data_IF_651385941666
#
_entry.id   IF_651385941666
#
_cell.length_a   1.000
_cell.length_b   1.000
_cell.length_c   1.000
_cell.angle_alpha   90.00
_cell.angle_beta   90.00
_cell.angle_gamma   90.00
#
_symmetry.space_group_name_H-M   'P 1'
#
loop_
_entity.id
_entity.type
_entity.pdbx_description
1 polymer ?
#
# COMPACT_ATOMS: atom_id res chain seq x y z
N UNK A 1 5.41 -37.52 -10.60
CA UNK A 1 4.09 -36.31 -11.21
C UNK A 1 4.85 -34.75 -11.05
N UNK A 2 5.27 -34.14 -12.30
CA UNK A 2 5.74 -32.78 -12.26
C UNK A 2 5.08 -31.86 -10.69
N UNK A 3 6.21 -30.92 -10.42
CA UNK A 3 5.43 -30.06 -9.08
C UNK A 3 5.13 -29.28 -9.61
N UNK A 4 5.33 -28.78 -10.77
CA UNK A 4 4.62 -27.34 -11.46
C UNK A 4 3.47 -27.69 -12.29
N UNK A 5 3.39 -28.66 -13.03
CA UNK A 5 1.81 -29.19 -13.27
C UNK A 5 0.87 -29.06 -12.38
N UNK A 6 1.27 -29.56 -11.06
CA UNK A 6 0.30 -29.71 -9.63
C UNK A 6 -0.18 -28.14 -9.34
N UNK A 7 0.81 -27.27 -9.74
CA UNK A 7 0.31 -26.09 -9.33
C UNK A 7 -0.37 -25.27 -10.01
N UNK A 8 0.14 -25.59 -10.97
CA UNK A 8 -0.55 -24.84 -12.29
C UNK A 8 -2.12 -24.86 -12.49
N UNK A 9 -2.46 -26.42 -11.91
CA UNK A 9 -4.00 -27.17 -12.16
C UNK A 9 -4.62 -26.37 -10.67
N UNK A 10 -3.57 -25.96 -9.48
CA UNK A 10 -4.31 -25.71 -8.23
C UNK A 10 -4.84 -24.42 -8.27
N UNK A 11 -3.91 -23.23 -8.71
CA UNK A 11 -4.02 -21.98 -9.42
C UNK A 11 -4.89 -22.03 -10.13
N UNK A 12 -5.77 -22.75 -11.41
CA UNK A 12 -6.51 -22.28 -12.29
C UNK A 12 -7.61 -22.68 -11.39
N UNK A 13 -7.88 -23.76 -10.72
CA UNK A 13 -8.95 -24.05 -9.83
C UNK A 13 -9.01 -22.81 -8.71
N UNK A 14 -8.36 -22.10 -8.21
CA UNK A 14 -8.54 -20.55 -8.03
C UNK A 14 -9.06 -19.76 -8.47
N UNK A 15 -8.54 -19.30 -9.92
CA UNK A 15 -9.01 -18.52 -10.75
C UNK A 15 -10.35 -18.57 -11.62
N UNK A 16 -10.90 -20.47 -11.63
CA UNK A 16 -12.13 -20.64 -11.82
C UNK A 16 -13.20 -20.82 -11.00
N UNK A 17 -12.95 -20.35 -9.78
CA UNK A 17 -13.88 -20.06 -8.62
C UNK A 17 -14.30 -18.91 -8.29
N UNK A 18 -13.01 -18.20 -8.65
CA UNK A 18 -13.55 -16.88 -8.99
C UNK A 18 -13.48 -15.96 -7.32
N UNK A 19 -13.10 -16.98 -6.57
CA UNK A 19 -13.31 -16.17 -4.88
C UNK A 19 -12.15 -15.83 -4.39
N UNK A 20 -11.27 -15.28 -5.36
CA UNK A 20 -9.64 -14.90 -4.88
C UNK A 20 -9.22 -13.80 -5.44
N UNK A 21 -8.13 -12.93 -4.63
CA UNK A 21 -7.47 -11.76 -5.63
C UNK A 21 -6.08 -12.62 -5.65
N UNK A 22 -5.64 -12.91 -7.04
CA UNK A 22 -4.75 -13.95 -7.31
C UNK A 22 -3.70 -12.59 -7.72
N UNK A 23 -2.48 -12.97 -6.75
CA UNK A 23 -1.29 -11.72 -6.83
C UNK A 23 -0.09 -12.81 -7.85
N UNK A 24 0.11 -12.74 -8.89
CA UNK A 24 1.26 -13.48 -9.36
C UNK A 24 1.75 -12.75 -10.85
N UNK A 25 2.83 -12.32 -10.82
CA UNK A 25 3.76 -11.45 -11.61
C UNK A 25 3.74 -11.87 -12.96
N UNK A 26 3.45 -13.21 -13.23
CA UNK A 26 3.84 -14.03 -14.50
C UNK A 26 2.42 -15.27 -14.66
N UNK A 27 2.34 -15.41 -15.75
CA UNK A 27 0.99 -15.77 -16.24
C UNK A 27 1.12 -17.41 -16.48
N UNK A 28 2.91 -17.72 -16.54
CA UNK A 28 3.50 -19.34 -16.49
C UNK A 28 4.29 -19.49 -15.44
N UNK A 29 4.05 -20.47 -14.94
CA UNK A 29 5.70 -21.29 -14.16
C UNK A 29 6.76 -21.75 -14.85
N UNK A 30 7.82 -21.61 -15.03
CA UNK A 30 8.98 -22.48 -15.59
C UNK A 30 9.10 -23.91 -14.86
N UNK A 31 9.97 -24.57 -15.12
CA UNK A 31 10.81 -25.79 -14.83
C UNK A 31 11.17 -25.22 -13.37
N UNK A 32 10.75 -25.44 -12.00
CA UNK A 32 10.99 -25.09 -10.77
C UNK A 32 12.48 -26.47 -10.18
N UNK A 33 13.34 -25.72 -10.08
CA UNK A 33 14.42 -26.51 -9.58
C UNK A 33 13.84 -27.58 -8.41
N UNK A 34 14.40 -28.54 -8.88
CA UNK A 34 14.31 -29.63 -7.96
C UNK A 34 13.74 -29.47 -6.06
N UNK A 35 14.51 -29.21 -5.39
CA UNK A 35 14.91 -28.61 -4.26
C UNK A 35 13.97 -27.48 -4.11
N UNK A 36 12.96 -27.16 -4.76
CA UNK A 36 12.16 -25.67 -4.72
C UNK A 36 10.74 -25.92 -4.82
N UNK A 37 10.00 -26.31 -3.98
CA UNK A 37 8.27 -26.26 -4.31
C UNK A 37 7.68 -25.06 -4.35
N UNK A 38 6.13 -25.12 -5.08
CA UNK A 38 5.64 -23.29 -4.85
C UNK A 38 4.30 -24.23 -3.72
N UNK A 39 4.36 -22.97 -3.15
CA UNK A 39 3.59 -22.55 -2.27
C UNK A 39 2.29 -21.48 -1.86
N UNK A 40 1.36 -21.51 -1.70
CA UNK A 40 0.16 -20.43 -1.91
C UNK A 40 0.23 -19.90 -0.34
N UNK A 41 0.51 -18.67 -0.41
CA UNK A 41 -0.38 -18.17 1.21
C UNK A 41 -1.39 -17.34 0.84
N UNK A 42 -1.99 -17.52 1.92
CA UNK A 42 -3.69 -17.47 1.85
C UNK A 42 -3.66 -15.46 3.21
N UNK A 43 -3.53 -14.54 2.75
CA UNK A 43 -3.73 -13.11 2.90
C UNK A 43 -5.46 -13.06 3.31
N UNK A 44 -5.77 -13.02 4.22
CA UNK A 44 -7.47 -12.07 4.39
C UNK A 44 -7.10 -10.62 4.39
N UNK A 45 -7.67 -9.77 4.52
CA UNK A 45 -7.58 -8.33 4.62
C UNK A 45 -9.03 -8.27 4.88
N UNK A 46 -8.94 -7.19 6.16
CA UNK A 46 -10.48 -7.03 6.84
C UNK A 46 -11.30 -5.76 5.73
N UNK A 47 -12.15 -5.77 5.10
CA UNK A 47 -12.67 -5.18 4.40
C UNK A 47 -13.47 -4.10 5.07
N UNK A 48 -13.46 -3.74 6.01
CA UNK A 48 -14.58 -2.56 7.20
C UNK A 48 -12.94 -1.49 7.55
N UNK A 49 -13.65 -0.59 6.97
CA UNK A 49 -12.65 0.90 6.86
C UNK A 49 -11.95 0.95 8.99
N UNK A 50 -13.31 0.69 9.61
CA UNK A 50 -12.60 1.16 10.86
C UNK A 50 -11.84 -0.08 11.52
N UNK A 51 -11.56 -1.10 10.81
CA UNK A 51 -10.51 -2.13 11.08
C UNK A 51 -8.76 -1.95 11.14
N UNK A 52 -8.87 -0.91 10.37
CA UNK A 52 -7.49 -0.37 9.95
C UNK A 52 -6.65 -0.79 9.01
N UNK A 53 -7.41 -1.49 7.98
CA UNK A 53 -6.61 -2.32 7.24
C UNK A 53 -6.58 -1.91 5.29
N UNK A 54 -8.19 -0.99 5.27
CA UNK A 54 -8.52 -0.13 4.47
C UNK A 54 -8.75 0.60 4.55
N UNK A 55 -8.84 1.93 3.81
CA UNK A 55 -9.81 3.16 3.68
C UNK A 55 -10.32 3.82 2.20
N UNK A 56 -11.42 4.54 2.43
CA UNK A 56 -12.50 4.64 1.22
C UNK A 56 -11.68 6.16 0.59
N UNK A 57 -11.64 6.09 -0.61
CA UNK A 57 -10.80 7.27 -1.32
C UNK A 57 -11.58 8.39 -1.14
N UNK A 58 -12.62 8.32 -1.55
CA UNK A 58 -14.16 9.40 -1.40
C UNK A 58 -15.05 8.90 -0.71
N UNK A 59 -15.47 9.85 0.36
CA UNK A 59 -16.61 9.00 1.20
C UNK A 59 -17.66 9.15 0.56
N UNK A 60 -18.21 7.73 0.39
CA UNK A 60 -19.51 7.54 -0.32
C UNK A 60 -19.33 6.83 -1.42
N UNK A 61 -18.21 6.60 -2.29
CA UNK A 61 -18.00 6.32 -3.48
C UNK A 61 -17.94 4.79 -3.60
N UNK A 62 -17.65 4.13 -2.26
CA UNK A 62 -17.90 2.93 -2.14
C UNK A 62 -16.34 1.75 -3.05
N UNK A 63 -15.38 2.52 -3.32
CA UNK A 63 -14.09 2.66 -3.65
C UNK A 63 -13.37 2.82 -2.72
N UNK A 64 -12.56 1.64 -2.20
CA UNK A 64 -11.65 0.92 -1.14
C UNK A 64 -9.85 1.04 -1.64
N UNK A 65 -9.21 1.42 -1.21
CA UNK A 65 -7.80 1.41 -0.68
C UNK A 65 -6.88 0.48 -0.19
N UNK A 66 -5.92 -0.14 -0.17
CA UNK A 66 -5.13 -0.94 1.04
C UNK A 66 -4.71 0.13 1.93
N UNK A 67 -4.66 0.02 3.24
CA UNK A 67 -3.56 0.73 4.28
C UNK A 67 -2.33 0.14 4.02
N UNK A 68 -1.08 0.90 4.55
CA UNK A 68 0.34 0.09 4.90
C UNK A 68 0.08 -1.31 5.45
N UNK A 69 -0.73 -1.48 6.82
CA UNK A 69 -0.83 -2.10 7.01
C UNK A 69 -1.04 -3.44 6.38
N UNK A 70 -2.42 -3.61 5.64
CA UNK A 70 -2.81 -4.68 4.83
C UNK A 70 -1.79 -5.03 3.16
N UNK A 71 -1.34 -3.98 2.68
CA UNK A 71 0.12 -3.53 2.25
C UNK A 71 1.30 -4.26 2.60
N UNK A 72 1.81 -4.23 4.07
CA UNK A 72 2.99 -4.94 4.73
C UNK A 72 2.66 -6.08 4.59
N UNK A 73 1.65 -6.50 5.09
CA UNK A 73 0.78 -8.00 5.48
C UNK A 73 0.95 -9.02 3.99
N UNK A 74 0.62 -8.41 2.84
CA UNK A 74 0.48 -9.21 1.90
C UNK A 74 1.89 -9.24 0.97
N UNK A 75 2.95 -7.87 1.10
CA UNK A 75 4.00 -7.81 1.31
C UNK A 75 4.85 -8.86 2.20
N UNK A 76 5.06 -9.07 3.52
CA UNK A 76 5.46 -10.20 3.86
C UNK A 76 5.10 -11.70 3.07
N UNK A 77 4.39 -11.84 3.23
CA UNK A 77 3.41 -13.70 2.67
C UNK A 77 4.01 -13.64 1.02
N UNK A 78 3.93 -12.20 0.53
CA UNK A 78 5.20 -12.32 -0.92
C UNK A 78 6.45 -12.84 -0.52
N UNK A 79 7.27 -12.68 1.12
CA UNK A 79 9.08 -13.22 0.59
C UNK A 79 9.39 -12.00 0.28
N UNK A 80 8.97 -10.65 0.30
CA UNK A 80 9.48 -9.50 -0.14
C UNK A 80 10.81 -9.17 0.69
N UNK A 81 11.76 -8.77 0.58
CA UNK A 81 12.94 -8.33 0.96
C UNK A 81 13.48 -6.79 0.57
N UNK A 82 13.88 -5.63 1.34
CA UNK A 82 14.31 -4.78 1.19
C UNK A 82 15.17 -4.71 1.32
N UNK A 83 16.13 -3.75 -0.03
CA UNK A 83 17.35 -2.96 0.07
C UNK A 83 17.48 -2.16 1.01
N UNK A 84 18.26 -2.31 1.73
CA UNK A 84 18.23 -1.62 2.76
C UNK A 84 19.27 -0.20 2.27
N UNK A 85 20.26 -0.59 1.48
CA UNK A 85 21.13 0.42 0.54
C UNK A 85 20.03 1.11 -0.17
N UNK A 86 19.29 0.24 -1.13
CA UNK A 86 18.83 1.17 -2.12
C UNK A 86 17.20 2.27 -0.97
N UNK A 87 17.04 1.81 -0.12
CA UNK A 87 16.12 2.47 0.93
C UNK A 87 16.64 3.77 1.49
N UNK A 88 16.62 4.65 0.95
CA UNK A 88 16.85 6.46 1.25
C UNK A 88 16.27 7.33 1.04
N UNK A 89 16.39 8.73 2.11
CA UNK A 89 15.87 9.81 1.56
C UNK A 89 16.78 10.17 0.60
N UNK A 90 15.86 11.08 -0.33
CA UNK A 90 16.53 11.12 -1.58
C UNK A 90 16.63 13.18 -2.06
N UNK A 91 16.24 13.51 -1.16
CA UNK A 91 16.35 15.05 -1.38
C UNK A 91 17.71 15.89 -0.67
N UNK A 92 17.96 16.64 -0.02
CA UNK A 92 19.31 17.39 -0.04
C UNK A 92 19.34 18.11 1.60
N UNK A 93 17.88 17.75 2.09
CA UNK A 93 17.53 18.54 3.36
C UNK A 93 17.85 19.96 3.59
N UNK A 94 17.87 20.80 2.63
CA UNK A 94 17.96 22.19 2.83
C UNK A 94 16.53 22.73 2.71
N UNK A 95 15.60 21.95 1.80
CA UNK A 95 13.85 22.70 1.90
C UNK A 95 13.59 21.74 3.32
N UNK A 96 13.34 22.57 4.17
CA UNK A 96 12.42 21.69 5.41
C UNK A 96 10.83 21.59 5.25
N UNK A 97 10.28 21.94 3.86
CA UNK A 97 9.32 21.87 3.24
C UNK A 97 9.38 20.65 2.80
N UNK A 98 10.11 20.39 1.60
CA UNK A 98 10.13 18.92 0.86
C UNK A 98 10.87 17.85 1.15
N UNK A 99 10.25 16.89 1.36
CA UNK A 99 10.79 15.15 1.79
C UNK A 99 10.77 14.38 0.67
N UNK A 100 11.71 13.57 0.07
CA UNK A 100 12.01 12.26 -1.01
C UNK A 100 12.70 11.28 -0.23
N UNK A 101 12.27 10.67 -0.15
CA UNK A 101 12.33 9.01 -0.05
C UNK A 101 12.27 8.28 -0.78
N UNK A 102 13.40 7.23 -1.39
CA UNK A 102 13.32 6.00 -1.80
C UNK A 102 13.10 4.47 -1.13
N UNK A 103 12.70 4.51 -2.07
CA UNK A 103 12.44 2.83 -1.28
C UNK A 103 12.58 1.63 -2.66
N UNK A 104 13.37 0.31 -2.20
CA UNK A 104 13.74 -0.48 -3.38
C UNK A 104 13.54 -1.91 -2.22
N UNK A 105 13.00 -2.95 -3.20
CA UNK A 105 12.63 -4.15 -2.65
C UNK A 105 12.50 -5.05 -4.19
N UNK A 106 13.29 -6.29 -3.22
CA UNK A 106 12.91 -7.81 -4.73
C UNK A 106 11.87 -8.52 -4.13
N UNK A 107 11.40 -9.32 -4.95
CA UNK A 107 10.98 -10.70 -4.84
C UNK A 107 11.42 -11.60 -5.48
N UNK A 108 11.51 -12.99 -4.73
CA UNK A 108 11.70 -13.99 -5.72
C UNK A 108 10.84 -14.40 -6.24
N UNK A 109 11.02 -14.52 -8.10
CA UNK A 109 10.08 -15.32 -8.99
C UNK A 109 10.38 -16.34 -9.44
N UNK A 110 9.19 -17.48 -9.91
CA UNK A 110 9.22 -18.57 -10.05
C UNK A 110 10.29 -19.05 -10.56
N UNK A 111 11.28 -18.94 -11.02
CA UNK A 111 12.14 -18.93 -11.90
C UNK A 111 13.66 -18.99 -10.63
N UNK A 112 13.37 -18.70 -9.69
CA UNK A 112 14.41 -18.50 -8.63
C UNK A 112 15.36 -17.38 -8.62
N UNK A 113 15.37 -16.59 -9.89
CA UNK A 113 15.59 -15.31 -10.38
C UNK A 113 14.41 -13.93 -9.22
N UNK A 114 15.54 -12.61 -9.00
CA UNK A 114 14.67 -11.65 -8.11
C UNK A 114 14.24 -10.63 -9.34
N UNK A 115 12.86 -10.24 -8.96
CA UNK A 115 12.57 -9.07 -9.49
C UNK A 115 12.85 -7.78 -8.85
N UNK A 116 13.98 -7.08 -8.90
CA UNK A 116 13.90 -5.72 -8.11
C UNK A 116 12.97 -4.51 -8.67
N UNK A 117 12.63 -3.84 -8.03
CA UNK A 117 11.94 -2.75 -8.09
C UNK A 117 11.78 -1.73 -6.93
N UNK A 118 12.15 -0.43 -7.69
CA UNK A 118 12.22 0.86 -6.66
C UNK A 118 10.81 1.69 -7.26
N UNK A 119 10.74 2.39 -6.06
CA UNK A 119 9.74 3.60 -5.92
C UNK A 119 10.29 4.80 -5.40
N UNK A 120 9.69 6.15 -5.67
CA UNK A 120 10.40 7.28 -5.08
C UNK A 120 8.79 7.91 -5.02
N UNK A 121 8.56 8.29 -3.87
CA UNK A 121 7.53 9.28 -2.99
C UNK A 121 8.23 10.14 -2.39
N UNK A 122 7.55 11.92 -2.75
CA UNK A 122 7.75 13.01 -2.47
C UNK A 122 6.63 13.54 -1.72
N UNK A 123 7.19 14.31 -0.48
CA UNK A 123 6.08 15.20 0.03
C UNK A 123 6.34 16.32 0.23
N UNK A 124 5.37 17.61 -0.04
CA UNK A 124 5.49 18.99 -0.14
C UNK A 124 4.78 19.11 1.21
N UNK A 125 5.28 19.92 2.13
CA UNK A 125 4.40 20.17 3.31
C UNK A 125 3.53 21.94 3.23
N UNK A 126 3.71 22.30 2.03
CA UNK A 126 3.72 23.41 1.73
C UNK A 126 2.22 23.46 0.60
N UNK A 127 2.47 22.67 -0.36
CA UNK A 127 0.90 21.52 -0.84
C UNK A 127 0.50 20.91 0.34
N UNK A 128 0.79 20.29 1.15
CA UNK A 128 -0.45 19.75 2.61
C UNK A 128 -0.75 20.54 3.35
N UNK A 129 0.14 22.08 3.40
CA UNK A 129 -0.85 22.91 3.95
C UNK A 129 -1.94 23.60 3.45
N UNK A 130 -1.86 23.78 2.30
CA UNK A 130 -3.01 24.60 1.43
C UNK A 130 -4.04 23.58 0.97
N UNK A 131 -3.64 22.21 0.98
CA UNK A 131 -5.04 21.36 0.80
C UNK A 131 -6.04 21.23 2.26
N UNK A 132 -4.94 21.03 3.54
CA UNK A 132 -5.49 21.12 4.56
C UNK A 132 -6.28 22.16 5.10
N UNK A 133 -5.69 23.29 4.69
CA UNK A 133 -6.28 24.68 4.66
C UNK A 133 -7.61 24.94 4.13
N UNK A 134 -7.92 24.37 2.99
CA UNK A 134 -8.68 24.48 1.89
C UNK A 134 -9.88 23.63 2.77
N UNK A 135 -9.79 22.03 3.08
CA UNK A 135 -10.57 21.51 3.72
C UNK A 135 -11.05 22.01 5.12
N UNK A 136 -10.27 22.80 5.56
CA UNK A 136 -10.71 23.28 6.91
C UNK A 136 -11.45 24.57 6.55
N UNK A 137 -11.60 25.39 6.02
CA UNK A 137 -12.56 26.25 5.39
C UNK A 137 -13.90 26.21 4.66
N UNK A 138 -13.68 24.88 3.89
CA UNK A 138 -14.91 23.97 3.46
C UNK A 138 -16.18 23.96 4.56
N UNK A 139 -15.23 23.03 5.85
CA UNK A 139 -15.97 22.80 6.94
C UNK A 139 -16.62 23.79 7.86
N UNK A 140 -15.56 24.92 8.30
CA UNK A 140 -16.04 26.31 8.96
C UNK A 140 -17.18 26.66 8.21
N UNK A 141 -16.86 27.05 6.65
CA UNK A 141 -18.36 27.35 6.49
C UNK A 141 -19.48 26.35 6.42
N UNK A 142 -19.75 25.17 6.52
CA UNK A 142 -20.39 24.27 6.38
C UNK A 142 -21.05 23.83 8.17
N UNK A 143 -20.07 24.32 9.06
CA UNK A 143 -20.38 24.11 10.50
C UNK A 143 -21.35 25.84 10.88
N UNK A 144 -20.29 26.66 10.23
CA UNK A 144 -21.12 28.29 10.53
C UNK A 144 -22.45 27.99 10.86
N UNK A 145 -23.18 27.62 9.43
CA UNK A 145 -24.31 27.71 9.11
C UNK A 145 -25.27 26.70 10.13
N UNK A 146 -24.91 25.76 10.46
CA UNK A 146 -25.84 24.98 11.54
C UNK A 146 -25.29 26.27 13.72
N UNK A 147 -24.09 26.19 13.44
CA UNK A 147 -23.66 26.68 15.05
C UNK A 147 -24.01 28.31 14.91
N UNK A 148 -24.08 28.71 13.90
CA UNK A 148 -23.98 30.32 14.08
C UNK A 148 -22.32 31.22 14.69
N UNK A 149 -21.66 30.70 14.05
CA UNK A 149 -20.08 31.13 14.19
C UNK A 149 -19.83 32.87 13.16
N UNK A 150 -19.51 33.43 14.14
CA UNK A 150 -19.10 34.43 13.71
C UNK A 150 -17.64 34.36 12.66
N UNK A 151 -17.29 35.31 11.85
CA UNK A 151 -16.36 35.25 10.84
C UNK A 151 -14.98 35.11 11.74
N UNK A 152 -14.54 35.63 12.63
CA UNK A 152 -13.46 36.35 13.48
C UNK A 152 -13.03 34.28 14.17
N UNK A 153 -14.66 33.84 14.73
CA UNK A 153 -14.33 32.51 15.40
C UNK A 153 -14.17 31.54 14.51
N UNK A 154 -14.41 30.98 13.07
CA UNK A 154 -13.99 31.02 11.93
C UNK A 154 -12.76 30.78 11.70
N UNK A 155 -12.32 31.45 11.34
CA UNK A 155 -10.85 32.04 10.99
C UNK A 155 -9.93 30.98 12.18
N UNK A 156 -10.07 31.89 13.59
CA UNK A 156 -9.54 30.79 14.55
C UNK A 156 -9.49 29.29 14.37
N UNK A 157 -10.80 28.78 13.94
CA UNK A 157 -11.18 27.46 13.98
C UNK A 157 -10.58 27.07 12.82
N UNK A 158 -9.98 27.57 11.34
CA UNK A 158 -9.22 26.96 10.78
C UNK A 158 -7.74 27.06 10.80
N UNK A 159 -7.32 28.25 11.62
CA UNK A 159 -5.80 28.37 11.77
C UNK A 159 -5.61 27.48 12.78
N UNK A 160 -6.18 27.40 13.97
CA UNK A 160 -5.86 26.47 15.12
C UNK A 160 -6.06 25.05 14.95
N UNK A 161 -7.05 24.28 13.86
CA UNK A 161 -6.91 23.08 13.31
C UNK A 161 -5.49 22.66 12.20
N UNK A 162 -5.46 23.93 11.34
CA UNK A 162 -4.41 23.46 10.56
C UNK A 162 -2.91 23.48 10.93
N UNK A 163 -2.73 24.63 12.04
CA UNK A 163 -0.97 24.49 12.88
C UNK A 163 -1.47 23.11 13.50
N UNK A 164 -2.62 22.31 13.87
CA UNK A 164 -2.31 21.33 14.45
C UNK A 164 -1.79 20.08 13.47
N UNK A 165 -2.80 20.23 12.33
CA UNK A 165 -2.26 18.91 11.92
C UNK A 165 -0.98 19.20 11.18
N UNK A 166 -0.53 20.09 10.46
CA UNK A 166 0.78 20.41 9.90
C UNK A 166 1.79 20.09 11.03
N UNK A 167 1.67 20.57 12.30
CA UNK A 167 2.56 20.19 13.68
C UNK A 167 3.27 18.63 13.28
N UNK A 168 1.99 18.09 13.47
CA UNK A 168 1.90 16.38 13.41
C UNK A 168 2.64 15.73 11.82
N UNK A 169 2.45 16.62 10.54
CA UNK A 169 3.16 16.32 8.95
C UNK A 169 4.32 16.91 9.53
N UNK A 170 4.59 17.85 9.86
CA UNK A 170 5.93 18.21 10.10
C UNK A 170 6.94 17.24 11.11
N UNK A 171 6.41 16.79 11.78
CA UNK A 171 6.85 15.93 12.67
C UNK A 171 7.25 14.20 12.32
N UNK A 172 6.61 14.17 11.52
CA UNK A 172 6.82 12.78 10.67
C UNK A 172 6.86 12.88 9.45
N UNK A 173 7.27 13.65 9.12
CA UNK A 173 7.29 13.73 7.23
C UNK A 173 8.20 12.92 6.82
N UNK A 174 9.42 12.82 7.39
CA UNK A 174 10.25 11.28 6.71
C UNK A 174 9.81 9.75 7.00
N UNK A 175 8.81 9.87 7.92
CA UNK A 175 8.23 8.22 8.15
C UNK A 175 6.80 8.64 7.06
N UNK A 176 6.06 9.23 6.89
CA UNK A 176 5.55 9.46 5.80
C UNK A 176 5.48 9.24 4.48
N UNK A 177 7.30 9.71 4.00
CA UNK A 177 7.82 9.95 2.42
C UNK A 177 7.90 8.28 2.70
N UNK A 178 8.85 8.01 3.90
CA UNK A 178 9.15 6.80 3.33
C UNK A 178 8.25 5.39 3.65
N UNK A 179 7.05 5.81 4.01
CA UNK A 179 5.93 4.42 4.14
C UNK A 179 5.33 4.75 3.06
N UNK A 180 5.13 6.31 1.92
CA UNK A 180 4.59 5.91 0.47
C UNK A 180 5.38 5.83 -0.28
N UNK A 181 7.07 5.80 -0.28
CA UNK A 181 7.30 4.70 -1.11
C UNK A 181 7.46 3.62 -1.26
N UNK A 182 7.84 3.03 0.47
CA UNK A 182 7.37 1.69 0.46
C UNK A 182 6.28 0.61 -0.36
N UNK A 183 4.87 1.85 -0.10
CA UNK A 183 3.86 1.33 -0.46
C UNK A 183 3.55 1.19 -1.97
N UNK A 184 4.47 2.21 -2.55
CA UNK A 184 4.27 2.11 -3.99
C UNK A 184 5.32 0.83 -4.57
N UNK A 185 6.21 0.83 -4.12
CA UNK A 185 6.99 -0.36 -4.00
C UNK A 185 5.76 -1.79 -4.06
N UNK A 186 5.54 -1.85 -3.08
CA UNK A 186 4.97 -2.97 -2.79
C UNK A 186 3.25 -3.63 -3.76
N UNK A 187 2.80 -2.04 -4.07
CA UNK A 187 1.78 -2.24 -5.04
C UNK A 187 2.83 -2.39 -6.46
N UNK A 188 3.92 -1.83 -6.80
CA UNK A 188 3.99 -2.24 -8.15
C UNK A 188 4.69 -3.83 -8.22
N UNK A 189 5.45 -4.30 -7.59
CA UNK A 189 5.92 -5.60 -7.88
C UNK A 189 4.92 -6.63 -7.49
N UNK A 190 3.55 -6.66 -6.73
CA UNK A 190 3.31 -7.42 -6.62
C UNK A 190 1.75 -7.19 -7.16
N UNK A 191 1.91 -6.08 -8.82
CA UNK A 191 0.38 -5.79 -9.22
C UNK A 191 -0.78 -5.38 -8.85
N UNK A 192 -0.14 -4.87 -7.55
CA UNK A 192 -2.12 -4.46 -6.76
C UNK A 192 -2.73 -3.18 -7.26
N UNK A 193 -4.02 -3.78 -7.52
CA UNK A 193 -4.56 -2.82 -7.74
C UNK A 193 -4.75 -1.26 -7.04
N UNK A 194 -5.03 -0.23 -7.24
CA UNK A 194 -5.20 1.04 -7.26
C UNK A 194 -6.15 1.21 -6.10
N UNK A 195 -7.66 0.47 -6.61
CA UNK A 195 -8.49 0.22 -5.81
C UNK A 195 -9.76 -0.84 -5.60
N UNK A 196 -10.67 -0.96 -4.97
CA UNK A 196 -11.16 -2.24 -4.82
C UNK A 196 -12.44 -2.10 -4.35
N UNK A 197 -13.51 -2.73 -4.80
CA UNK A 197 -14.97 -2.64 -4.13
C UNK A 197 -14.97 -3.87 -2.84
N UNK A 198 -15.85 -3.61 -2.09
CA UNK A 198 -16.04 -4.47 -0.67
C UNK A 198 -16.12 -5.39 -1.21
N UNK A 199 -17.04 -6.15 -2.59
CA UNK A 199 -16.81 -7.27 -2.27
C UNK A 199 -15.78 -8.09 -2.99
N UNK A 200 -15.05 -6.97 -3.72
CA UNK A 200 -13.27 -7.93 -3.89
C UNK A 200 -12.23 -7.77 -2.26
N UNK A 201 -12.30 -6.83 -1.68
CA UNK A 201 -11.79 -7.28 -0.23
C UNK A 201 -12.30 -8.19 0.82
N UNK A 202 -13.50 -8.86 0.49
CA UNK A 202 -13.87 -9.82 1.21
C UNK A 202 -13.36 -11.31 0.33
N UNK A 203 -12.64 -11.15 -0.98
CA UNK A 203 -11.91 -12.15 -1.29
C UNK A 203 -10.76 -12.54 -0.55
N UNK A 204 -9.85 -13.44 -0.16
CA UNK A 204 -8.49 -13.17 0.17
C UNK A 204 -7.83 -13.49 -0.88
N UNK A 205 -6.44 -12.57 -0.41
CA UNK A 205 -5.18 -12.58 -1.55
C UNK A 205 -4.65 -13.97 -1.24
N UNK A 206 -4.66 -14.18 -3.12
CA UNK A 206 -3.54 -15.60 -2.78
C UNK A 206 -2.42 -15.23 -3.50
N UNK A 207 -0.98 -15.03 -2.78
CA UNK A 207 0.53 -15.18 -2.65
C UNK A 207 1.42 -16.20 -3.58
N UNK A 208 1.77 -16.58 -4.26
CA UNK A 208 2.23 -18.01 -4.54
C UNK A 208 4.18 -17.27 -4.27
N UNK A 209 4.25 -17.90 -3.85
CA UNK A 209 5.82 -18.21 -3.76
C UNK A 209 6.70 -19.58 -3.43
N UNK A 210 8.21 -19.29 -3.82
CA UNK A 210 8.78 -20.79 -4.02
C UNK A 210 9.56 -21.07 -2.70
N UNK A 211 9.56 -21.90 -1.86
CA UNK A 211 10.07 -22.83 -0.87
C UNK A 211 11.12 -23.84 -0.96
N UNK A 212 12.00 -23.49 -0.39
CA UNK A 212 12.94 -24.34 -0.43
C UNK A 212 12.51 -25.80 0.35
N UNK A 213 12.77 -26.88 -0.13
CA UNK A 213 12.04 -28.47 0.22
C UNK A 213 13.41 -29.11 -0.26
N UNK A 214 14.73 -29.32 1.10
CA UNK A 214 15.43 -30.24 0.38
C UNK A 214 14.96 -31.94 0.69
N UNK A 215 13.80 -32.51 1.32
CA UNK A 215 13.51 -33.79 1.81
C UNK A 215 12.66 -34.45 0.42
N UNK A 216 12.52 -33.83 -1.08
CA UNK A 216 12.10 -34.34 -2.13
C UNK A 216 13.51 -35.06 -3.01
#
# INVERSE_FOLDING_TARGET
MNHALKFDEELEQYRKTGGYNILIPTQTIQEISPFHKPVLEIVRVNPAPEAGEVYEIVKGSGDFALRATALQKIGYAAGLIWNAKGCHRTDNGMDPNIVTYRAEAAVRKEDGTYMLLNAEYMIDLTVIEEETREAYEKKSIALAKEKKWSEEYRKDYVEKNVKRDMLQKRKFRLQLAQTGAMDRVIRKILGLKATYKQEELEKPFIVPKIAFNPDI
#
